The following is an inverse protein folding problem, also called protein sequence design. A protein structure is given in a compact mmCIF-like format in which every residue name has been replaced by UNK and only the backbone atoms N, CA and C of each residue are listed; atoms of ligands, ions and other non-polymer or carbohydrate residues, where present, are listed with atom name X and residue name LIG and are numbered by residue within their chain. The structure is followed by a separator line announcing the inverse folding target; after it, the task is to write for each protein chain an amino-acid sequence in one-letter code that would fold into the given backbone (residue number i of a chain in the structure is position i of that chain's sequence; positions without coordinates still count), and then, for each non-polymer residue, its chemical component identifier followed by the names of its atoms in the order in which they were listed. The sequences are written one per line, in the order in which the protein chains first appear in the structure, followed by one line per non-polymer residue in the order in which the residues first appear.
data_IF_301940037717
#
_entry.id   IF_301940037717
#
_cell.length_a   1.000
_cell.length_b   1.000
_cell.length_c   1.000
_cell.angle_alpha   90.00
_cell.angle_beta   90.00
_cell.angle_gamma   90.00
#
_symmetry.space_group_name_H-M   'P 1'
#
loop_
_entity.id
_entity.type
_entity.pdbx_description
1 polymer ?
#
# COMPACT_ATOMS: atom_id res chain seq x y z
N UNK A 1 21.74 4.09 -6.49
CA UNK A 1 22.07 3.37 -7.66
C UNK A 1 20.97 2.48 -8.11
N UNK A 2 20.36 1.24 -7.19
CA UNK A 2 19.35 0.19 -7.40
C UNK A 2 17.88 0.93 -7.25
N UNK A 3 17.62 1.82 -6.60
CA UNK A 3 16.13 2.58 -6.37
C UNK A 3 15.87 3.46 -7.68
N UNK A 4 17.15 4.05 -7.86
CA UNK A 4 16.82 4.83 -9.37
C UNK A 4 16.67 4.26 -10.87
N UNK A 5 17.22 3.10 -10.91
CA UNK A 5 17.20 2.00 -11.62
C UNK A 5 15.62 1.64 -11.68
N UNK A 6 14.78 1.07 -10.42
CA UNK A 6 13.65 0.91 -10.65
C UNK A 6 12.78 1.60 -10.75
N UNK A 7 12.48 3.23 -10.33
CA UNK A 7 12.39 4.41 -10.22
C UNK A 7 12.11 4.86 -12.03
N UNK A 8 13.23 4.36 -12.53
CA UNK A 8 13.39 4.77 -14.14
C UNK A 8 12.82 3.85 -15.20
N UNK A 9 11.96 2.85 -14.58
CA UNK A 9 11.40 1.51 -15.19
C UNK A 9 10.16 2.48 -15.81
N UNK A 10 9.96 2.07 -17.18
CA UNK A 10 8.92 2.73 -18.38
C UNK A 10 9.33 4.46 -18.27
N UNK A 11 9.74 5.19 -17.78
CA UNK A 11 9.60 6.79 -17.63
C UNK A 11 10.93 7.58 -18.15
N UNK A 12 11.90 7.23 -18.60
CA UNK A 12 13.60 7.19 -18.77
C UNK A 12 12.85 8.60 -19.98
N UNK A 13 11.53 8.85 -20.70
CA UNK A 13 11.72 9.72 -21.77
C UNK A 13 10.72 11.30 -20.85
N UNK A 14 10.48 11.04 -19.85
CA UNK A 14 9.86 11.90 -19.02
C UNK A 14 10.93 13.37 -18.84
N UNK A 15 10.63 14.65 -19.07
CA UNK A 15 11.39 15.90 -18.55
C UNK A 15 12.00 15.46 -17.24
N UNK A 16 11.09 15.44 -15.99
CA UNK A 16 11.77 15.39 -14.74
C UNK A 16 12.76 14.11 -14.46
N UNK A 17 12.62 13.42 -15.36
CA UNK A 17 13.35 12.10 -15.23
C UNK A 17 14.65 12.73 -15.68
N UNK A 18 15.08 13.23 -17.11
CA UNK A 18 15.88 13.45 -17.35
C UNK A 18 16.76 14.82 -17.31
N UNK A 19 15.98 15.60 -16.32
CA UNK A 19 16.88 16.70 -15.54
C UNK A 19 18.23 16.02 -14.48
N UNK A 20 16.83 14.92 -13.46
CA UNK A 20 17.53 14.06 -12.68
C UNK A 20 19.19 13.69 -13.15
N UNK A 21 18.65 13.11 -14.22
CA UNK A 21 19.47 11.68 -14.27
C UNK A 21 21.09 12.50 -15.01
N UNK A 22 20.67 13.83 -15.43
CA UNK A 22 21.93 14.58 -16.03
C UNK A 22 22.56 14.79 -14.94
N UNK A 23 22.67 15.29 -13.85
CA UNK A 23 23.84 15.13 -13.01
C UNK A 23 23.14 14.42 -11.31
N UNK A 24 22.86 12.75 -11.86
CA UNK A 24 22.58 11.55 -11.08
C UNK A 24 23.11 11.65 -9.61
N UNK A 25 24.56 11.73 -9.64
CA UNK A 25 25.42 11.62 -8.39
C UNK A 25 24.83 12.56 -7.92
N UNK A 26 25.00 13.97 -7.90
CA UNK A 26 24.64 14.99 -6.95
C UNK A 26 23.61 15.21 -6.80
N UNK A 27 22.58 14.89 -7.65
CA UNK A 27 21.10 14.39 -6.77
C UNK A 27 21.06 13.55 -6.06
N UNK A 28 21.51 12.36 -6.29
CA UNK A 28 21.37 11.55 -5.01
C UNK A 28 22.06 11.75 -3.93
N UNK A 29 23.38 12.31 -3.73
CA UNK A 29 23.71 12.87 -2.84
C UNK A 29 23.00 13.82 -1.93
N UNK A 30 21.92 14.23 -2.88
CA UNK A 30 20.86 15.74 -2.32
C UNK A 30 19.85 14.82 -1.50
N UNK A 31 19.46 14.17 -2.14
CA UNK A 31 18.59 12.94 -1.70
C UNK A 31 19.11 12.71 -0.08
N UNK A 32 20.52 11.51 -0.63
CA UNK A 32 21.03 10.86 0.86
C UNK A 32 20.75 12.26 1.87
N UNK A 33 21.46 13.53 1.77
CA UNK A 33 21.71 14.40 2.60
C UNK A 33 20.14 15.14 3.72
N UNK A 34 19.09 15.47 2.29
CA UNK A 34 17.93 15.83 3.22
C UNK A 34 17.21 14.98 3.97
N UNK A 35 17.74 13.44 3.53
CA UNK A 35 16.81 12.27 4.35
C UNK A 35 17.98 12.49 5.73
N UNK A 36 19.08 12.38 5.58
CA UNK A 36 20.16 12.18 6.84
C UNK A 36 19.76 13.35 7.69
N UNK A 37 19.65 15.07 7.52
CA UNK A 37 19.51 15.72 7.51
C UNK A 37 17.89 16.19 8.48
N UNK A 38 17.05 15.17 8.12
CA UNK A 38 15.88 15.15 8.47
C UNK A 38 15.42 16.97 7.15
N UNK A 39 15.72 17.21 6.47
CA UNK A 39 15.42 18.57 5.65
C UNK A 39 14.60 18.23 4.35
N UNK A 40 14.39 16.82 3.93
CA UNK A 40 13.44 16.05 2.80
C UNK A 40 11.91 17.19 2.96
N UNK A 41 11.87 17.94 2.31
CA UNK A 41 9.66 18.32 2.61
C UNK A 41 9.54 18.01 1.06
N UNK A 42 8.06 17.27 1.13
CA UNK A 42 7.70 16.66 -0.07
C UNK A 42 7.38 18.03 -0.82
N UNK A 43 7.73 17.45 -2.64
CA UNK A 43 6.95 18.91 -3.61
C UNK A 43 5.77 18.61 -3.64
N UNK A 44 5.08 20.03 -4.29
CA UNK A 44 4.03 19.84 -4.79
C UNK A 44 3.44 18.60 -5.84
N UNK A 45 2.43 18.64 -5.45
CA UNK A 45 1.43 17.64 -6.78
C UNK A 45 0.98 17.82 -7.64
N UNK A 46 1.24 17.26 -8.85
CA UNK A 46 0.23 17.05 -10.22
C UNK A 46 -0.37 16.62 -10.09
N UNK A 47 -1.98 17.45 -10.10
CA UNK A 47 -2.61 16.57 -10.66
C UNK A 47 -3.70 16.22 -11.98
N UNK A 48 -3.78 15.27 -12.08
CA UNK A 48 -4.10 14.57 -13.48
C UNK A 48 -5.04 13.65 -13.45
N UNK A 49 -6.43 13.35 -14.34
CA UNK A 49 -7.62 12.66 -14.36
C UNK A 49 -6.52 11.36 -15.10
N UNK A 50 -7.54 9.76 -14.84
CA UNK A 50 -7.20 8.97 -15.70
C UNK A 50 -8.59 8.42 -15.67
N UNK A 51 -9.46 7.63 -16.61
CA UNK A 51 -10.34 7.29 -16.71
C UNK A 51 -10.93 6.06 -17.41
N UNK A 52 -9.59 4.90 -16.94
CA UNK A 52 -9.76 3.55 -16.71
C UNK A 52 -9.64 2.78 -16.01
N UNK A 53 -10.16 2.18 -15.44
CA UNK A 53 -11.82 1.63 -15.53
C UNK A 53 -12.59 2.49 -15.41
N UNK A 54 -12.20 3.43 -14.21
CA UNK A 54 -13.01 4.59 -13.45
C UNK A 54 -12.25 5.58 -13.45
N UNK A 55 -13.26 6.78 -13.48
CA UNK A 55 -12.20 8.00 -13.20
C UNK A 55 -11.51 8.42 -11.96
N UNK A 56 -10.89 8.41 -12.08
CA UNK A 56 -9.59 8.66 -11.20
C UNK A 56 -8.60 10.22 -10.71
N UNK A 57 -8.55 10.79 -9.77
CA UNK A 57 -7.90 11.70 -9.33
C UNK A 57 -6.35 11.13 -9.45
N UNK A 58 -5.54 11.41 -10.21
CA UNK A 58 -3.97 11.36 -9.42
C UNK A 58 -3.27 12.20 -9.01
N UNK A 59 -2.67 11.69 -8.05
CA UNK A 59 -1.70 13.03 -7.77
C UNK A 59 0.06 12.34 -7.69
N UNK A 60 0.20 12.84 -8.54
CA UNK A 60 1.65 12.75 -9.03
C UNK A 60 2.91 13.57 -8.37
N UNK A 61 4.10 12.99 -7.56
CA UNK A 61 4.94 14.05 -7.30
C UNK A 61 6.51 13.93 -8.47
N UNK A 62 7.23 14.92 -8.57
CA UNK A 62 7.95 14.82 -9.04
C UNK A 62 9.23 13.92 -9.19
N UNK A 63 10.20 13.48 -9.81
CA UNK A 63 10.66 12.68 -9.91
C UNK A 63 11.40 12.45 -8.65
N UNK A 64 12.36 13.60 -8.06
CA UNK A 64 13.32 13.32 -7.17
C UNK A 64 12.43 12.81 -5.74
N UNK A 65 11.19 13.48 -5.76
CA UNK A 65 10.54 12.79 -4.30
C UNK A 65 10.05 11.04 -4.44
N UNK A 66 9.64 10.66 -6.07
CA UNK A 66 9.98 9.25 -6.68
C UNK A 66 10.95 8.76 -6.10
N UNK A 67 12.09 9.04 -5.98
CA UNK A 67 13.60 8.23 -5.88
C UNK A 67 13.96 8.43 -4.25
N UNK A 68 13.39 9.00 -3.67
CA UNK A 68 12.77 9.29 -2.02
C UNK A 68 11.96 8.58 -1.65
N UNK A 69 10.58 8.37 -2.07
CA UNK A 69 9.82 7.12 -1.43
C UNK A 69 10.46 6.00 -2.22
N UNK A 70 10.85 5.66 -2.92
CA UNK A 70 11.51 4.24 -3.40
C UNK A 70 12.71 3.91 -2.20
N UNK A 71 13.66 4.81 -1.72
CA UNK A 71 14.45 4.32 -0.85
C UNK A 71 13.84 4.24 0.33
N UNK A 72 12.49 5.14 0.87
CA UNK A 72 11.93 4.41 2.01
C UNK A 72 11.19 3.35 2.04
N UNK A 73 10.45 3.28 0.47
CA UNK A 73 9.59 1.48 0.69
C UNK A 73 10.70 0.65 0.54
N UNK A 74 12.14 0.91 0.09
CA UNK A 74 13.09 -0.59 -0.42
C UNK A 74 13.14 -0.87 1.36
N UNK A 75 13.57 0.02 2.43
CA UNK A 75 13.43 -0.40 3.88
C UNK A 75 12.31 -1.12 4.48
N UNK A 76 10.89 -0.18 4.53
CA UNK A 76 9.84 -0.66 4.94
C UNK A 76 9.28 -2.18 4.84
N UNK A 77 9.34 -1.73 3.50
CA UNK A 77 8.54 -3.04 2.67
C UNK A 77 9.01 -4.55 3.30
N UNK A 78 10.11 -4.80 3.35
CA UNK A 78 10.19 -6.13 3.77
C UNK A 78 10.40 -6.28 5.71
N UNK A 79 10.10 -4.86 5.95
CA UNK A 79 10.12 -5.22 7.86
C UNK A 79 8.48 -5.31 7.67
N UNK A 80 7.84 -5.06 7.14
CA UNK A 80 6.35 -5.05 7.47
C UNK A 80 5.64 -6.62 6.47
N UNK A 81 6.23 -6.61 5.54
CA UNK A 81 5.83 -8.14 4.92
C UNK A 81 5.81 -9.07 5.35
N UNK A 82 6.94 -9.06 6.56
CA UNK A 82 6.94 -10.16 7.09
C UNK A 82 5.72 -10.44 8.15
N UNK A 83 5.04 -9.34 8.89
CA UNK A 83 3.82 -8.49 9.66
C UNK A 83 2.04 -9.42 8.92
N UNK A 84 2.72 -9.17 7.46
CA UNK A 84 0.95 -9.15 6.78
C UNK A 84 0.70 -10.71 7.05
N UNK A 85 -0.58 -10.88 6.92
CA UNK A 85 -1.26 -12.34 7.00
C UNK A 85 -0.54 -12.67 5.23
N UNK A 86 -0.55 -13.91 5.27
CA UNK A 86 -0.09 -14.38 3.63
C UNK A 86 -1.70 -14.46 2.69
N UNK A 87 -2.47 -14.14 3.66
CA UNK A 87 -3.76 -14.07 2.16
C UNK A 87 -3.76 -12.50 2.47
N UNK A 88 -3.12 -11.51 2.41
CA UNK A 88 -3.19 -9.88 2.30
C UNK A 88 -2.43 -10.06 0.35
N UNK A 89 -2.47 -9.55 -0.58
CA UNK A 89 -2.31 -10.05 -2.07
C UNK A 89 -1.99 -8.56 -2.72
N UNK A 90 -2.06 -7.67 -2.32
CA UNK A 90 -2.09 -6.17 -3.28
C UNK A 90 -0.69 -5.95 -3.01
N UNK A 91 -0.24 -5.24 -3.92
CA UNK A 91 0.99 -4.44 -3.86
C UNK A 91 2.53 -5.24 -2.97
N UNK A 92 1.85 -6.73 -2.84
CA UNK A 92 3.33 -7.60 -2.21
C UNK A 92 4.12 -8.19 -3.66
N UNK A 93 5.06 -8.44 -3.13
CA UNK A 93 6.36 -9.77 -4.15
C UNK A 93 5.89 -11.09 -3.95
N UNK A 94 5.32 -11.38 -5.26
CA UNK A 94 5.22 -13.02 -5.63
C UNK A 94 3.67 -13.06 -5.35
N UNK A 95 2.68 -11.76 -4.94
CA UNK A 95 1.62 -11.90 -4.75
C UNK A 95 0.54 -11.03 -5.73
N UNK A 96 -0.41 -11.10 -6.17
CA UNK A 96 -1.17 -10.01 -6.96
C UNK A 96 -2.75 -10.95 -7.11
N UNK A 97 -3.18 -10.65 -8.03
CA UNK A 97 -4.35 -10.84 -8.45
C UNK A 97 -4.84 -12.14 -8.62
N UNK A 98 -3.72 -12.50 -9.38
CA UNK A 98 -4.01 -14.22 -9.90
C UNK A 98 -3.93 -14.93 -8.82
N UNK A 99 -3.10 -14.52 -7.79
CA UNK A 99 -2.39 -15.84 -6.79
C UNK A 99 -3.82 -15.87 -5.95
N UNK A 100 -4.26 -14.46 -5.59
CA UNK A 100 -5.33 -14.95 -5.04
C UNK A 100 -6.63 -15.17 -5.45
N UNK A 101 -7.10 -14.99 -6.62
CA UNK A 101 -7.79 -15.37 -7.38
C UNK A 101 -7.66 -17.35 -7.25
N UNK A 102 -6.33 -17.84 -7.38
CA UNK A 102 -6.39 -19.24 -7.26
C UNK A 102 -6.20 -19.83 -6.33
N UNK A 103 -5.81 -19.20 -4.81
CA UNK A 103 -6.29 -19.21 -3.50
C UNK A 103 -7.83 -19.49 -3.46
N UNK A 104 -8.58 -18.71 -3.90
CA UNK A 104 -9.81 -18.70 -3.48
C UNK A 104 -10.58 -19.80 -4.84
N UNK A 105 -10.11 -20.27 -5.62
CA UNK A 105 -10.53 -21.00 -6.58
C UNK A 105 -10.21 -22.60 -5.69
N UNK A 106 -8.61 -22.40 -5.37
CA UNK A 106 -8.29 -24.14 -4.36
C UNK A 106 -9.74 -24.19 -3.29
N UNK A 107 -9.87 -23.19 -2.40
CA UNK A 107 -10.47 -23.51 -1.38
C UNK A 107 -11.81 -23.54 -1.91
N UNK A 108 -12.60 -23.29 -2.65
CA UNK A 108 -13.58 -23.55 -3.30
C UNK A 108 -13.83 -25.07 -3.84
N UNK A 109 -12.62 -25.47 -4.66
CA UNK A 109 -12.90 -26.77 -4.97
C UNK A 109 -12.40 -27.38 -4.31
N UNK A 110 -11.86 -27.49 -3.53
CA UNK A 110 -11.37 -28.29 -1.77
C UNK A 110 -12.75 -28.46 -1.16
N UNK A 111 -13.35 -27.20 -0.57
CA UNK A 111 -14.84 -27.92 0.07
C UNK A 111 -15.94 -28.25 -0.83
N UNK A 112 -16.07 -28.08 -1.82
CA UNK A 112 -17.05 -28.99 -3.20
C UNK A 112 -16.59 -29.99 -3.11
N UNK A 113 -15.28 -30.49 -2.88
CA UNK A 113 -15.04 -31.96 -3.28
C UNK A 113 -15.60 -32.81 -1.97
N UNK A 114 -14.86 -31.87 -0.57
CA UNK A 114 -15.49 -32.82 0.50
C UNK A 114 -16.52 -32.51 1.37
N UNK A 115 -17.14 -31.61 0.65
CA UNK A 115 -18.67 -30.73 1.52
C UNK A 115 -19.55 -30.88 0.26
N UNK A 116 -19.58 -31.89 -0.48
CA UNK A 116 -20.38 -31.32 -1.84
C UNK A 116 -22.37 -31.42 -1.67
N UNK A 117 -22.85 -31.54 -0.28
CA UNK A 117 -24.13 -31.45 -0.13
C UNK A 117 -24.23 -30.34 0.49
N UNK A 118 -23.40 -29.59 1.59
CA UNK A 118 -22.87 -28.45 2.21
C UNK A 118 -23.00 -26.82 1.44
N UNK A 119 -23.61 -26.26 1.79
CA UNK A 119 -23.76 -24.52 1.23
C UNK A 119 -22.17 -23.85 2.18
N UNK A 120 -21.80 -23.21 0.82
CA UNK A 120 -21.13 -22.19 1.41
C UNK A 120 -21.44 -21.20 0.92
N UNK A 121 -21.32 -20.35 1.99
CA UNK A 121 -21.88 -18.70 1.81
C UNK A 121 -20.17 -18.15 1.90
N UNK A 122 -20.76 -16.83 0.98
CA UNK A 122 -19.41 -15.51 0.66
C UNK A 122 -19.76 -14.40 1.01
N UNK A 123 -19.44 -13.20 1.45
CA UNK A 123 -19.26 -12.29 1.97
C UNK A 123 -18.28 -11.41 0.92
N UNK A 124 -18.27 -10.19 0.22
CA UNK A 124 -17.48 -9.88 -0.59
C UNK A 124 -18.01 -8.39 -0.45
N UNK A 125 -16.90 -7.92 0.66
CA UNK A 125 -16.83 -6.11 0.63
C UNK A 125 -15.96 -5.56 -0.06
N UNK A 126 -16.22 -4.51 -0.09
CA UNK A 126 -14.98 -3.63 -0.31
C UNK A 126 -15.12 -1.49 0.39
N UNK A 127 -14.06 -1.43 1.01
CA UNK A 127 -14.24 -0.28 1.94
C UNK A 127 -14.44 0.92 0.74
N UNK A 128 -15.68 1.67 0.71
CA UNK A 128 -15.66 3.31 0.21
C UNK A 128 -14.68 4.38 -0.32
N UNK A 129 -14.10 4.77 -0.81
CA UNK A 129 -13.02 5.72 -1.04
C UNK A 129 -12.06 5.61 0.19
N UNK A 130 -11.67 4.15 0.22
CA UNK A 130 -10.36 3.73 0.88
C UNK A 130 -9.50 4.59 1.36
N UNK A 131 -8.61 4.85 0.30
CA UNK A 131 -7.41 6.04 0.41
C UNK A 131 -8.16 7.12 0.80
N UNK A 132 -8.86 7.88 0.39
CA UNK A 132 -9.48 9.18 0.63
C UNK A 132 -9.80 8.89 2.35
N UNK A 133 -10.48 7.95 2.96
CA UNK A 133 -10.65 7.44 4.05
C UNK A 133 -9.72 7.58 5.51
N UNK A 134 -8.57 7.13 4.84
CA UNK A 134 -7.12 6.67 5.89
C UNK A 134 -7.03 8.02 6.85
N UNK A 135 -7.22 7.27 7.94
CA UNK A 135 -6.86 8.71 9.16
C UNK A 135 -5.24 8.25 9.58
N UNK A 136 -4.78 9.57 9.50
CA UNK A 136 -3.30 9.28 9.82
C UNK A 136 -3.01 9.14 11.53
N UNK A 137 -3.52 9.87 11.84
CA UNK A 137 -3.44 9.17 13.76
C UNK A 137 -3.22 7.77 13.76
N UNK A 138 -4.29 7.09 13.59
CA UNK A 138 -4.37 5.97 13.69
C UNK A 138 -3.50 4.99 12.59
N UNK A 139 -3.28 5.33 10.99
CA UNK A 139 -2.05 4.59 10.28
C UNK A 139 -0.29 5.34 11.21
N UNK A 140 -0.31 6.50 11.40
CA UNK A 140 0.53 6.81 12.29
C UNK A 140 1.03 5.83 13.28
N UNK A 141 0.21 5.48 14.28
CA UNK A 141 0.21 4.91 15.33
C UNK A 141 0.28 3.27 14.91
N UNK A 142 0.19 3.04 13.83
CA UNK A 142 0.42 1.70 13.20
C UNK A 142 1.54 1.23 12.78
N UNK A 143 2.08 2.08 12.95
CA UNK A 143 3.29 2.44 12.03
C UNK A 143 4.54 2.47 13.08
N UNK A 144 4.37 3.12 14.15
CA UNK A 144 4.91 3.44 15.26
C UNK A 144 4.97 2.01 16.17
N UNK A 145 4.42 1.04 16.20
CA UNK A 145 4.12 -0.10 16.56
C UNK A 145 5.41 -1.15 16.28
N UNK A 146 5.60 -0.83 14.79
CA UNK A 146 7.06 -1.57 14.43
C UNK A 146 7.91 -0.51 14.17
N UNK A 147 7.88 0.32 13.66
CA UNK A 147 8.88 1.52 13.60
C UNK A 147 9.59 2.10 15.25
N UNK A 148 10.76 2.36 15.39
CA UNK A 148 11.14 3.16 16.84
C UNK A 148 11.95 4.36 16.41
N UNK A 149 12.56 4.20 15.36
CA UNK A 149 13.43 5.20 14.94
C UNK A 149 13.14 6.47 15.09
N UNK A 150 13.44 7.93 15.69
CA UNK A 150 12.49 9.16 15.69
C UNK A 150 12.70 9.83 14.29
N UNK A 151 14.37 9.74 13.62
CA UNK A 151 14.15 10.39 12.06
C UNK A 151 13.86 9.62 11.25
N UNK A 152 13.05 8.50 11.23
CA UNK A 152 12.64 7.71 10.11
C UNK A 152 10.96 7.85 10.62
N UNK A 153 10.70 7.68 12.01
CA UNK A 153 9.30 8.53 12.27
C UNK A 153 8.75 10.11 11.37
N UNK A 154 9.78 10.96 12.05
CA UNK A 154 9.78 12.46 11.63
C UNK A 154 9.75 12.43 10.38
N UNK A 155 10.19 11.59 9.26
CA UNK A 155 10.15 11.56 7.46
C UNK A 155 8.58 10.77 7.53
N UNK A 156 8.56 9.98 7.67
CA UNK A 156 7.27 9.42 7.86
C UNK A 156 5.82 10.17 7.71
N UNK A 157 6.04 11.12 9.01
CA UNK A 157 4.88 11.81 9.50
C UNK A 157 4.76 12.50 8.77
N UNK A 158 6.16 13.52 7.69
CA UNK A 158 6.13 14.17 7.42
C UNK A 158 5.38 14.05 5.50
N UNK A 159 5.50 12.43 5.02
CA UNK A 159 5.11 12.14 4.02
C UNK A 159 3.40 11.75 4.00
N UNK A 160 3.31 11.09 5.33
CA UNK A 160 1.29 11.28 5.58
C UNK A 160 1.09 12.06 5.67
N UNK A 161 1.27 13.46 5.97
CA UNK A 161 0.47 14.96 6.44
C UNK A 161 1.06 15.33 5.14
N UNK A 162 1.55 15.35 4.21
CA UNK A 162 1.54 15.86 2.74
C UNK A 162 0.18 14.90 1.77
N UNK A 163 -0.77 15.47 1.87
CA UNK A 163 -1.98 14.38 1.35
C UNK A 163 -2.65 15.47 -0.04
N UNK A 164 -1.82 16.49 -0.41
CA UNK A 164 -2.52 17.20 -1.17
C UNK A 164 -3.56 18.19 -0.78
N UNK A 165 -4.79 18.19 -1.37
CA UNK A 165 -6.16 18.75 -1.49
C UNK A 165 -7.13 17.77 -0.61
N UNK A 166 -6.36 17.06 -0.13
CA UNK A 166 -7.40 16.25 0.95
C UNK A 166 -7.54 17.14 2.91
N UNK A 167 -8.82 16.57 3.01
CA UNK A 167 -8.65 17.49 4.64
C UNK A 167 -7.50 16.79 5.32
N UNK A 168 -7.21 18.08 5.68
CA UNK A 168 -6.07 17.83 7.22
C UNK A 168 -6.03 16.58 8.06
N UNK A 169 -5.49 15.69 8.17
CA UNK A 169 -5.26 14.47 8.71
C UNK A 169 -5.92 12.89 8.50
N UNK A 170 -6.47 13.42 6.89
CA UNK A 170 -7.39 12.53 6.59
C UNK A 170 -6.90 11.85 5.22
N UNK A 171 -7.00 10.54 4.94
CA UNK A 171 -6.42 10.78 3.46
C UNK A 171 -4.84 10.68 3.07
N UNK A 172 -4.62 9.25 2.14
CA UNK A 172 -3.51 9.33 1.07
C UNK A 172 -3.67 9.03 -0.29
N UNK A 173 -2.81 10.26 -0.64
CA UNK A 173 -2.58 10.39 -2.08
C UNK A 173 -2.69 9.24 -2.90
N UNK A 174 -3.55 8.84 -4.20
CA UNK A 174 -3.67 7.74 -5.24
C UNK A 174 -2.12 8.17 -6.02
N UNK A 175 -1.25 7.52 -6.07
CA UNK A 175 0.19 7.46 -6.72
C UNK A 175 1.44 7.46 -6.54
N UNK A 176 1.36 7.68 -4.83
CA UNK A 176 2.29 7.57 -4.62
C UNK A 176 2.93 5.86 -4.21
N UNK A 177 3.91 5.82 -4.26
CA UNK A 177 4.37 4.46 -4.08
C UNK A 177 4.21 3.82 -2.62
N UNK A 178 4.58 4.98 -1.64
CA UNK A 178 4.60 4.65 -0.08
C UNK A 178 3.03 4.76 -0.06
N UNK A 179 2.42 5.38 -0.45
CA UNK A 179 0.73 4.96 -0.19
C UNK A 179 0.02 3.93 -0.09
N UNK A 180 0.29 3.00 -1.33
CA UNK A 180 0.47 1.17 -0.88
C UNK A 180 0.89 0.38 -0.01
N UNK A 181 2.03 0.71 0.54
CA UNK A 181 2.11 0.03 1.34
C UNK A 181 1.62 0.19 2.84
N UNK A 182 1.63 2.01 3.13
CA UNK A 182 0.64 2.54 4.05
C UNK A 182 -0.98 2.02 4.46
N UNK A 183 -1.39 1.70 3.16
CA UNK A 183 -2.70 1.33 2.79
C UNK A 183 -2.80 -0.07 3.62
N UNK A 184 -1.73 -1.13 2.97
CA UNK A 184 -1.63 -2.29 3.54
C UNK A 184 -1.29 -2.37 5.18
N UNK A 185 -0.34 -1.57 5.39
CA UNK A 185 -0.29 -1.41 6.89
C UNK A 185 -1.59 -0.70 7.67
N UNK A 186 -1.91 -0.21 7.19
CA UNK A 186 -3.54 0.00 8.19
C UNK A 186 -4.44 -0.93 8.09
N UNK A 187 -4.32 -1.48 6.68
CA UNK A 187 -5.86 -2.42 7.32
C UNK A 187 -4.92 -4.13 7.91
N UNK A 188 -3.78 -4.15 8.15
CA UNK A 188 -3.14 -5.17 8.65
C UNK A 188 -3.76 -5.41 10.12
N UNK A 189 -4.28 -4.48 10.74
CA UNK A 189 -5.15 -4.28 12.30
C UNK A 189 -6.14 -5.40 12.04
N UNK A 190 -7.07 -4.75 10.63
CA UNK A 190 -8.52 -5.09 10.34
C UNK A 190 -8.29 -7.04 9.96
N UNK A 191 -6.50 -7.30 9.26
CA UNK A 191 -6.22 -8.73 8.77
C UNK A 191 -6.50 -9.90 9.85
N UNK A 192 -5.47 -8.91 10.89
CA UNK A 192 -4.78 -9.55 11.89
C UNK A 192 -6.47 -10.07 12.98
N UNK A 193 -7.33 -9.03 13.41
CA UNK A 193 -8.28 -9.47 14.20
C UNK A 193 -9.26 -10.49 13.52
N UNK A 194 -9.33 -10.63 11.95
CA UNK A 194 -10.30 -11.27 11.04
C UNK A 194 -9.47 -12.95 11.74
N UNK A 195 -8.39 -13.17 11.81
CA UNK A 195 -7.17 -14.17 11.34
C UNK A 195 -7.57 -14.47 12.51
N UNK A 196 -7.24 -13.83 13.65
CA UNK A 196 -6.78 -14.36 14.96
C UNK A 196 -7.55 -14.07 15.92
N UNK A 197 -8.53 -13.23 15.89
CA UNK A 197 -9.66 -12.83 17.04
C UNK A 197 -11.16 -13.53 16.33
N UNK A 198 -11.21 -13.48 15.38
CA UNK A 198 -12.45 -14.14 14.80
C UNK A 198 -12.16 -15.62 14.46
N UNK A 199 -11.09 -15.99 13.99
CA UNK A 199 -10.20 -17.57 13.84
C UNK A 199 -11.32 -17.48 12.54
N UNK A 200 -11.07 -16.27 11.66
CA UNK A 200 -11.61 -17.17 10.24
C UNK A 200 -10.57 -17.21 9.68
N UNK A 201 -10.49 -18.80 8.90
CA UNK A 201 -9.44 -19.17 7.72
C UNK A 201 -9.46 -19.10 6.36
N UNK A 202 -10.83 -18.64 5.97
CA UNK A 202 -10.70 -18.43 4.47
C UNK A 202 -11.62 -17.14 4.59
N UNK A 203 -10.01 -15.92 4.75
CA UNK A 203 -10.12 -14.91 4.31
C UNK A 203 -9.28 -14.23 3.60
N UNK A 204 -9.14 -13.84 2.67
CA UNK A 204 -8.17 -13.16 1.72
C UNK A 204 -8.97 -11.56 1.09
N UNK A 205 -7.56 -10.58 0.99
CA UNK A 205 -7.50 -9.42 1.32
C UNK A 205 -6.51 -9.30 -0.11
N UNK A 206 -7.93 -8.11 -1.55
CA UNK A 206 -6.33 -7.53 -2.29
C UNK A 206 -6.93 -5.81 -1.79
N UNK A 207 -5.85 -4.99 -1.59
CA UNK A 207 -6.52 -3.91 -0.80
C UNK A 207 -7.48 -3.33 -0.24
N UNK A 208 -8.10 -2.87 -0.71
CA UNK A 208 -9.77 -2.29 0.33
C UNK A 208 -10.65 -3.68 -0.47
N UNK A 209 -10.91 -4.15 -1.40
CA UNK A 209 -11.61 -5.81 -1.30
C UNK A 209 -11.27 -6.75 -0.61
N UNK A 210 -11.81 -7.56 -0.27
CA UNK A 210 -11.75 -8.81 0.53
C UNK A 210 -12.95 -9.47 0.40
N UNK A 211 -12.51 -11.19 0.63
CA UNK A 211 -13.66 -12.10 0.43
C UNK A 211 -13.35 -12.71 1.52
N UNK A 212 -14.57 -13.14 2.26
CA UNK A 212 -14.46 -14.38 3.39
C UNK A 212 -15.80 -15.47 3.10
N UNK A 213 -15.18 -16.56 3.58
CA UNK A 213 -15.89 -17.98 3.10
C UNK A 213 -16.30 -18.17 4.54
N UNK A 214 -17.99 -19.05 4.79
CA UNK A 214 -18.17 -19.43 6.08
C UNK A 214 -18.88 -20.81 5.31
N UNK A 215 -19.04 -22.01 5.55
CA UNK A 215 -20.39 -22.76 5.87
C UNK A 215 -21.60 -22.12 6.82
N UNK A 216 -21.36 -21.41 7.52
CA UNK A 216 -22.34 -20.69 8.65
C UNK A 216 -22.39 -19.39 7.84
N UNK A 217 -23.79 -18.95 7.48
CA UNK A 217 -24.15 -17.77 7.40
C UNK A 217 -24.66 -16.90 8.33
N UNK A 218 -24.45 -16.80 9.53
CA UNK A 218 -24.84 -16.41 10.24
C UNK A 218 -23.79 -16.02 11.14
N UNK A 219 -22.65 -16.87 11.01
CA UNK A 219 -21.17 -15.94 11.10
C UNK A 219 -20.86 -15.45 10.36
N UNK A 220 -21.20 -15.12 9.11
CA UNK A 220 -21.40 -13.49 7.83
C UNK A 220 -21.54 -12.78 8.24
N UNK A 221 -22.78 -12.38 8.73
CA UNK A 221 -23.55 -11.19 9.50
C UNK A 221 -22.31 -10.37 10.56
#
# INVERSE_FOLDING_TARGET
CYNVSIALQCKRHRKDVLIFTKDKEENLDKVREDILNLAYEPSEYHYFKVYEPKERQIMALPFYDRVVQHAINNVLEPIFDKRFISQSYACRKGKGMHAASDTLKEWLYEWNKYHPDQPLYAIKADIHHYFQSIDHAVLKTEIRKVIKDAGVLALLDRIIDHNGNMPDGVGIPVGNLTSQLFANIYLDALDQFIKHELGVEAYIRYMDDFVILSPDKEQLR
#
